data_IF_095655740331
#
_entry.id   IF_095655740331
#
_cell.length_a   1.000
_cell.length_b   1.000
_cell.length_c   1.000
_cell.angle_alpha   90.00
_cell.angle_beta   90.00
_cell.angle_gamma   90.00
#
_symmetry.space_group_name_H-M   'P 1'
#
loop_
_entity.id
_entity.type
_entity.pdbx_description
1 polymer ?
#
# COMPACT_ATOMS: atom_id res chain seq x y z
N UNK A 1 -62.29 -20.30 9.60
CA UNK A 1 -61.40 -20.46 9.16
C UNK A 1 -60.52 -19.13 8.58
N UNK A 2 -59.29 -19.39 9.48
CA UNK A 2 -58.58 -17.55 9.62
C UNK A 2 -57.41 -18.53 8.38
N UNK A 3 -57.52 -17.21 7.12
CA UNK A 3 -56.17 -17.60 6.39
C UNK A 3 -54.77 -16.37 7.28
N UNK A 4 -54.21 -17.20 7.26
CA UNK A 4 -52.32 -16.71 7.70
C UNK A 4 -51.95 -16.33 6.58
N UNK A 5 -51.37 -15.05 6.15
CA UNK A 5 -50.58 -14.24 4.89
C UNK A 5 -49.63 -14.35 5.53
N UNK A 6 -48.29 -15.25 5.57
CA UNK A 6 -46.77 -15.32 5.66
C UNK A 6 -46.46 -13.95 4.53
N UNK A 7 -46.18 -12.85 5.03
CA UNK A 7 -45.46 -12.06 5.04
C UNK A 7 -43.77 -12.68 4.20
N UNK A 8 -43.07 -12.88 3.40
CA UNK A 8 -41.72 -13.25 3.39
C UNK A 8 -41.06 -11.30 2.80
N UNK A 9 -40.29 -11.54 4.14
CA UNK A 9 -39.50 -10.58 4.03
C UNK A 9 -38.45 -10.89 3.12
N UNK A 10 -37.48 -10.68 2.12
CA UNK A 10 -36.28 -10.55 1.50
C UNK A 10 -35.89 -9.72 1.89
N UNK A 11 -34.51 -9.69 2.59
CA UNK A 11 -33.31 -8.83 3.31
C UNK A 11 -32.65 -8.95 2.02
N UNK A 12 -32.77 -8.17 0.78
CA UNK A 12 -31.51 -7.80 0.10
C UNK A 12 -30.08 -7.72 1.22
N UNK A 13 -29.09 -8.38 1.59
CA UNK A 13 -27.64 -7.97 1.68
C UNK A 13 -27.09 -7.89 0.85
N UNK A 14 -26.96 -6.65 0.66
CA UNK A 14 -26.08 -5.93 -0.59
C UNK A 14 -25.05 -5.96 0.13
N UNK A 15 -23.90 -6.90 -0.54
CA UNK A 15 -22.48 -7.28 -0.11
C UNK A 15 -21.77 -5.89 -0.09
N UNK A 16 -21.51 -4.93 0.90
CA UNK A 16 -20.40 -4.04 1.09
C UNK A 16 -19.20 -4.78 0.70
N UNK A 17 -18.86 -4.47 -0.34
CA UNK A 17 -17.32 -4.42 -1.30
C UNK A 17 -16.43 -4.16 -0.04
N UNK A 18 -15.91 -5.18 0.61
CA UNK A 18 -14.53 -5.06 1.37
C UNK A 18 -13.74 -4.35 0.50
N UNK A 19 -13.28 -2.89 0.33
CA UNK A 19 -11.91 -2.55 -0.04
C UNK A 19 -10.74 -3.29 0.37
N UNK A 20 -10.37 -4.01 -0.70
CA UNK A 20 -9.01 -4.49 -0.22
C UNK A 20 -7.71 -3.94 -0.58
N UNK A 21 -7.18 -4.11 0.36
CA UNK A 21 -5.33 -3.90 0.69
C UNK A 21 -4.73 -5.17 -0.29
N UNK A 22 -3.71 -4.04 -0.74
CA UNK A 22 -2.58 -4.93 -1.79
C UNK A 22 -0.90 -5.29 -0.55
N UNK A 23 -0.66 -6.16 -0.38
CA UNK A 23 0.40 -6.06 0.67
C UNK A 23 1.45 -6.83 0.74
N UNK A 24 2.65 -6.72 1.14
CA UNK A 24 4.18 -7.48 1.05
C UNK A 24 4.58 -7.24 2.88
N UNK A 25 5.04 -7.92 2.97
CA UNK A 25 5.44 -8.03 4.64
C UNK A 25 6.56 -8.87 4.60
N UNK A 26 7.54 -9.87 3.21
CA UNK A 26 8.32 -10.41 3.38
C UNK A 26 8.86 -11.37 4.54
N UNK A 27 7.81 -11.51 4.71
CA UNK A 27 7.98 -12.93 6.01
C UNK A 27 8.51 -13.66 5.75
N UNK A 28 8.47 -14.50 4.72
CA UNK A 28 9.03 -15.32 3.81
C UNK A 28 9.90 -15.46 2.53
N UNK A 29 9.73 -14.63 1.78
CA UNK A 29 10.67 -14.62 0.85
C UNK A 29 10.45 -13.07 -0.01
N UNK A 30 10.93 -12.59 -1.27
CA UNK A 30 11.06 -11.38 -1.81
C UNK A 30 9.31 -11.00 -2.78
N UNK A 31 8.18 -11.91 -2.04
CA UNK A 31 7.21 -12.02 -2.66
C UNK A 31 6.95 -11.55 -4.14
N UNK A 32 7.80 -11.48 -4.82
CA UNK A 32 7.98 -11.43 -6.38
C UNK A 32 8.67 -9.75 -6.57
N UNK A 33 9.03 -8.93 -6.03
CA UNK A 33 9.67 -8.03 -6.27
C UNK A 33 11.32 -7.97 -6.51
N UNK A 34 11.26 -7.23 -7.52
CA UNK A 34 12.29 -6.92 -8.56
C UNK A 34 13.62 -5.61 -7.84
N UNK A 35 14.36 -5.41 -8.77
CA UNK A 35 15.13 -4.57 -8.48
C UNK A 35 15.75 -3.22 -10.07
N UNK A 36 16.00 -2.47 -10.43
CA UNK A 36 15.87 -1.63 -11.38
C UNK A 36 17.36 -0.46 -11.04
N UNK A 37 18.16 -0.36 -11.99
CA UNK A 37 18.91 0.68 -11.83
C UNK A 37 20.17 0.14 -10.94
N UNK A 38 21.18 1.06 -10.63
CA UNK A 38 22.52 0.78 -10.28
C UNK A 38 22.55 0.26 -8.59
N UNK A 39 22.12 -1.00 -9.16
CA UNK A 39 22.40 -2.28 -7.78
C UNK A 39 23.27 -3.35 -8.16
N UNK A 40 24.02 -4.11 -6.58
CA UNK A 40 25.16 -5.19 -7.28
C UNK A 40 24.51 -5.85 -6.38
N UNK A 41 24.45 -7.64 -6.44
CA UNK A 41 24.61 -8.75 -5.80
C UNK A 41 25.65 -8.75 -4.22
N UNK A 42 25.29 -9.26 -3.07
CA UNK A 42 23.52 -9.56 -3.16
C UNK A 42 22.50 -8.57 -2.76
N UNK A 43 21.17 -9.25 -3.61
CA UNK A 43 20.20 -8.07 -3.78
C UNK A 43 18.97 -9.11 -3.33
N UNK A 44 17.77 -8.66 -3.00
CA UNK A 44 16.77 -9.34 -2.12
C UNK A 44 16.14 -9.76 -1.18
N UNK A 45 15.61 -10.66 -0.98
CA UNK A 45 15.28 -10.70 0.70
C UNK A 45 16.04 -11.55 1.41
N UNK A 46 16.18 -11.45 3.00
CA UNK A 46 16.66 -12.02 3.43
C UNK A 46 16.05 -12.48 4.66
N UNK A 47 16.62 -13.12 5.72
CA UNK A 47 15.78 -14.08 6.68
C UNK A 47 15.07 -13.06 7.66
N UNK A 48 15.86 -12.21 8.00
CA UNK A 48 15.14 -11.02 8.71
C UNK A 48 14.22 -10.30 8.47
N UNK A 49 13.31 -10.61 6.96
CA UNK A 49 11.82 -10.25 6.92
C UNK A 49 11.91 -8.77 6.20
N UNK A 50 13.20 -8.78 5.37
CA UNK A 50 13.10 -7.11 4.00
C UNK A 50 13.70 -7.40 3.32
N UNK A 51 13.76 -6.80 2.37
CA UNK A 51 14.12 -7.01 1.08
C UNK A 51 15.82 -5.72 1.34
N UNK A 52 16.53 -6.11 0.59
CA UNK A 52 18.13 -5.09 0.63
C UNK A 52 18.39 -5.15 -0.66
N UNK A 53 19.03 -4.20 -0.49
CA UNK A 53 20.09 -3.94 -2.17
C UNK A 53 20.88 -2.80 -1.52
N UNK A 54 22.42 -3.41 -2.17
CA UNK A 54 23.76 -2.38 -2.54
C UNK A 54 23.75 -1.52 -3.33
N UNK A 55 24.28 -0.02 -3.43
CA UNK A 55 24.76 0.54 -5.21
C UNK A 55 25.97 -0.11 -5.02
N UNK A 56 25.89 -0.40 -6.23
CA UNK A 56 27.31 -0.52 -7.25
C UNK A 56 28.38 0.41 -7.15
N UNK A 57 27.78 1.79 -6.73
CA UNK A 57 28.70 3.09 -7.32
C UNK A 57 28.80 3.32 -7.85
N UNK A 58 28.12 3.03 -9.30
CA UNK A 58 28.62 4.22 -10.82
C UNK A 58 28.24 5.42 -11.06
N UNK A 59 27.49 5.86 -9.81
CA UNK A 59 26.71 7.26 -9.60
C UNK A 59 25.23 6.80 -10.43
N UNK A 60 24.73 5.81 -10.54
CA UNK A 60 23.09 5.91 -10.88
C UNK A 60 22.33 5.82 -10.03
N UNK A 61 20.87 5.56 -9.95
CA UNK A 61 19.83 5.63 -8.95
C UNK A 61 18.90 4.18 -9.15
N UNK A 62 18.65 3.38 -8.04
CA UNK A 62 18.04 2.55 -8.16
C UNK A 62 17.07 2.41 -7.25
N UNK A 63 16.02 1.25 -7.82
CA UNK A 63 14.61 1.04 -7.02
C UNK A 63 14.57 -0.09 -7.14
N UNK A 64 13.50 -0.80 -6.38
CA UNK A 64 12.78 -1.75 -5.99
C UNK A 64 11.20 -1.25 -6.80
N UNK A 65 10.82 -2.63 -7.27
CA UNK A 65 10.21 -2.86 -8.39
C UNK A 65 8.73 -3.27 -7.95
N UNK A 66 7.79 -2.94 -7.70
CA UNK A 66 7.02 -3.84 -6.98
C UNK A 66 6.08 -4.98 -7.98
N UNK A 67 6.15 -6.05 -7.80
CA UNK A 67 5.09 -7.49 -8.55
C UNK A 67 3.65 -6.82 -9.15
N UNK A 68 3.28 -8.05 -9.62
CA UNK A 68 2.43 -8.09 -10.65
C UNK A 68 0.93 -7.86 -9.47
N UNK A 69 1.00 -7.99 -8.35
CA UNK A 69 -0.29 -7.95 -7.19
C UNK A 69 -0.48 -6.84 -7.10
N UNK A 70 0.32 -5.65 -7.30
CA UNK A 70 0.38 -4.22 -6.85
C UNK A 70 0.14 -3.55 -8.25
N UNK A 71 -0.13 -4.28 -9.67
CA UNK A 71 -0.09 -3.58 -10.97
C UNK A 71 -1.50 -3.99 -11.48
N UNK A 72 -1.98 -3.23 -12.32
CA UNK A 72 -3.23 -3.24 -12.89
C UNK A 72 -4.05 -2.77 -12.60
N UNK A 73 -5.46 -3.03 -12.62
CA UNK A 73 -6.39 -1.83 -12.16
C UNK A 73 -6.22 -1.91 -10.64
N UNK A 74 -6.08 -0.55 -10.05
CA UNK A 74 -6.22 -0.48 -8.33
C UNK A 74 -6.78 0.58 -8.86
N UNK A 75 -8.08 1.23 -9.28
CA UNK A 75 -8.61 2.85 -9.24
C UNK A 75 -9.15 2.43 -7.98
N UNK A 76 -9.38 1.22 -7.19
CA UNK A 76 -9.93 0.81 -5.73
C UNK A 76 -8.73 1.76 -4.59
N UNK A 77 -7.88 1.94 -4.98
CA UNK A 77 -6.85 2.54 -3.97
C UNK A 77 -6.52 3.85 -4.38
N UNK A 78 -7.47 4.68 -5.45
CA UNK A 78 -7.72 6.05 -5.24
C UNK A 78 -8.23 6.92 -4.53
N UNK A 79 -7.70 7.64 -3.17
CA UNK A 79 -8.50 8.38 -2.28
C UNK A 79 -8.01 7.62 -0.73
N UNK A 80 -7.52 6.60 -0.89
CA UNK A 80 -6.42 5.64 -0.10
C UNK A 80 -4.93 6.03 0.02
N UNK A 81 -3.96 5.31 0.15
CA UNK A 81 -2.92 5.03 0.88
C UNK A 81 -1.89 3.98 0.10
N UNK A 82 -0.46 4.23 -0.42
CA UNK A 82 0.17 3.42 -0.17
C UNK A 82 1.31 3.76 0.76
N UNK A 83 1.53 2.49 1.51
CA UNK A 83 2.76 2.83 3.50
C UNK A 83 3.57 2.10 2.46
N UNK A 84 4.13 2.26 3.32
CA UNK A 84 5.87 1.46 3.32
C UNK A 84 6.82 1.80 4.37
N UNK A 85 7.72 0.81 4.47
CA UNK A 85 9.09 1.35 5.91
C UNK A 85 10.24 1.54 4.91
N UNK A 86 11.37 2.67 5.40
CA UNK A 86 12.56 2.37 4.23
C UNK A 86 13.11 2.94 5.37
N UNK A 87 14.79 1.78 5.05
CA UNK A 87 15.79 2.24 5.52
C UNK A 87 17.06 3.09 4.67
N UNK A 88 18.07 3.46 5.10
CA UNK A 88 19.54 3.43 4.71
C UNK A 88 20.45 3.52 5.39
N UNK A 89 21.32 2.93 5.04
CA UNK A 89 22.56 2.79 6.06
C UNK A 89 23.19 3.97 6.62
N UNK A 90 23.12 5.34 5.60
CA UNK A 90 23.73 6.40 6.13
C UNK A 90 23.13 7.31 5.60
N UNK A 91 23.33 8.61 5.82
CA UNK A 91 22.86 9.79 5.47
C UNK A 91 23.72 10.48 5.44
N UNK A 92 24.93 10.56 4.99
CA UNK A 92 25.94 11.35 4.62
C UNK A 92 26.45 11.30 3.19
N UNK A 93 26.27 12.27 2.57
CA UNK A 93 26.25 12.79 0.89
C UNK A 93 25.00 12.69 0.13
N UNK A 94 23.68 13.19 0.50
CA UNK A 94 22.33 12.99 0.13
C UNK A 94 22.35 13.55 -1.17
N UNK A 95 21.70 13.02 -2.05
CA UNK A 95 21.06 13.58 -3.17
C UNK A 95 19.37 13.23 -3.40
N UNK A 96 18.86 14.29 -4.30
CA UNK A 96 17.47 13.78 -4.71
C UNK A 96 17.50 13.48 -5.88
N UNK A 97 16.46 12.77 -5.87
CA UNK A 97 15.33 11.74 -7.10
C UNK A 97 14.53 11.71 -6.83
N UNK A 98 13.04 11.36 -7.74
CA UNK A 98 12.04 10.68 -7.08
C UNK A 98 11.41 9.60 -6.52
N UNK A 99 11.40 10.04 -5.66
CA UNK A 99 11.09 8.49 -4.23
C UNK A 99 9.87 7.80 -4.67
N UNK A 100 8.95 8.15 -5.21
CA UNK A 100 7.59 7.11 -5.93
C UNK A 100 7.74 7.28 -7.60
N UNK A 101 7.82 6.81 -8.31
CA UNK A 101 7.50 6.72 -9.76
C UNK A 101 6.40 5.67 -10.20
N UNK A 102 5.00 5.51 -10.36
CA UNK A 102 3.66 5.00 -11.04
C UNK A 102 3.61 5.54 -12.42
N UNK A 103 3.57 4.50 -13.15
CA UNK A 103 3.70 4.94 -14.75
C UNK A 103 1.92 4.06 -14.43
N UNK A 104 1.20 3.95 -15.85
CA UNK A 104 0.17 3.22 -15.97
C UNK A 104 -1.29 4.18 -16.73
N UNK A 105 -1.96 4.10 -17.63
CA UNK A 105 -2.78 4.53 -18.13
C UNK A 105 -2.28 5.34 -19.17
N UNK A 106 -0.87 5.13 -19.56
CA UNK A 106 -0.23 6.64 -20.69
C UNK A 106 0.57 7.24 -19.87
N UNK A 107 0.69 7.60 -18.84
CA UNK A 107 1.46 7.92 -18.28
C UNK A 107 1.80 7.88 -16.71
N UNK A 108 2.78 8.99 -16.31
CA UNK A 108 3.83 9.02 -15.55
C UNK A 108 3.47 10.04 -14.40
N UNK A 109 3.51 9.53 -13.10
CA UNK A 109 3.64 10.29 -11.90
C UNK A 109 4.46 10.25 -11.03
N UNK A 110 4.78 10.87 -10.55
CA UNK A 110 6.18 10.84 -9.69
C UNK A 110 5.73 11.67 -8.08
N UNK A 111 6.39 10.64 -7.08
CA UNK A 111 6.13 11.47 -5.58
C UNK A 111 7.10 11.60 -5.05
N UNK A 112 7.26 12.81 -3.81
CA UNK A 112 8.58 12.95 -3.25
C UNK A 112 8.09 13.06 -2.02
N UNK A 113 9.04 12.71 -0.69
CA UNK A 113 9.01 13.03 0.58
C UNK A 113 10.43 12.51 1.05
N UNK A 114 10.95 12.67 2.00
CA UNK A 114 11.61 13.23 3.37
C UNK A 114 12.58 12.00 2.85
N UNK A 115 13.81 11.58 3.22
CA UNK A 115 14.33 10.87 2.80
C UNK A 115 14.16 10.13 4.02
N UNK A 116 14.73 8.38 4.43
CA UNK A 116 14.41 7.88 5.28
C UNK A 116 15.69 7.98 6.72
N UNK A 117 15.39 7.76 7.65
CA UNK A 117 16.64 7.51 8.55
C UNK A 117 17.55 6.18 8.32
N UNK A 118 18.18 6.34 9.86
CA UNK A 118 19.25 5.14 9.13
C UNK A 118 18.38 4.20 10.77
N UNK A 119 16.88 4.19 10.86
CA UNK A 119 16.63 3.48 11.59
C UNK A 119 15.10 3.15 10.36
N UNK A 120 14.22 2.29 10.60
CA UNK A 120 13.24 2.04 9.47
C UNK A 120 12.25 3.30 9.45
N UNK A 121 12.03 4.08 8.61
CA UNK A 121 11.07 5.10 8.68
C UNK A 121 9.46 5.08 8.01
N UNK A 122 8.78 5.07 8.42
CA UNK A 122 7.61 4.69 8.19
C UNK A 122 6.56 6.02 7.19
N UNK A 123 6.33 5.53 5.63
CA UNK A 123 5.76 6.36 5.04
C UNK A 123 4.25 6.03 4.52
N UNK A 124 3.02 6.97 4.19
CA UNK A 124 1.72 6.72 4.54
C UNK A 124 1.20 7.70 3.44
N UNK A 125 1.34 7.89 2.13
CA UNK A 125 1.27 8.66 1.26
C UNK A 125 0.16 8.50 0.41
N UNK A 126 -0.54 9.31 0.34
CA UNK A 126 -1.86 9.55 -0.36
C UNK A 126 -2.19 9.29 -2.13
N UNK A 127 -3.21 8.34 -2.27
CA UNK A 127 -3.02 8.19 -3.63
C UNK A 127 -4.16 9.32 -4.52
N UNK A 128 -4.20 10.40 -3.96
CA UNK A 128 -5.02 10.83 -4.87
C UNK A 128 -4.45 12.33 -4.34
N UNK A 129 -5.29 13.81 -5.30
CA UNK A 129 -4.21 15.16 -4.99
C UNK A 129 -4.06 16.27 -3.57
N UNK A 130 -4.28 15.32 -2.53
CA UNK A 130 -3.88 15.89 -1.17
C UNK A 130 -2.43 15.15 -0.98
N UNK A 131 -1.70 14.64 -1.79
CA UNK A 131 -0.28 14.43 -1.61
C UNK A 131 0.15 14.78 -3.32
N UNK A 132 1.42 15.60 -3.13
CA UNK A 132 1.62 16.62 -4.27
C UNK A 132 2.33 15.53 -5.33
N UNK A 133 1.87 14.72 -6.14
CA UNK A 133 2.19 13.78 -7.00
C UNK A 133 2.69 15.21 -8.49
N UNK A 134 3.38 14.63 -8.87
CA UNK A 134 3.93 15.40 -10.16
C UNK A 134 4.05 14.70 -11.46
N UNK A 135 3.11 15.15 -12.45
CA UNK A 135 3.44 14.80 -14.09
C UNK A 135 3.84 15.66 -15.06
N UNK A 136 5.30 15.45 -14.97
CA UNK A 136 6.49 16.50 -15.28
C UNK A 136 7.17 17.38 -14.43
N UNK A 137 6.53 18.81 -15.07
CA UNK A 137 6.59 20.16 -14.08
C UNK A 137 5.44 20.00 -13.39
N UNK A 138 4.66 19.99 -13.44
CA UNK A 138 3.05 20.46 -12.91
C UNK A 138 2.26 19.31 -11.92
N UNK A 139 1.37 20.03 -10.95
CA UNK A 139 1.35 18.89 -9.89
C UNK A 139 -0.20 17.96 -10.90
N UNK A 140 -0.14 16.67 -10.29
CA UNK A 140 -1.32 15.71 -11.03
C UNK A 140 -2.19 15.95 -10.71
N UNK A 141 -3.49 16.19 -11.20
CA UNK A 141 -5.23 16.16 -11.14
C UNK A 141 -5.19 14.63 -10.44
N UNK A 142 -6.16 14.78 -9.70
CA UNK A 142 -7.20 13.35 -9.39
C UNK A 142 -7.49 12.40 -10.72
N UNK A 143 -7.74 13.65 -11.46
CA UNK A 143 -8.10 12.64 -13.02
C UNK A 143 -7.04 11.79 -13.04
N UNK A 144 -6.10 12.33 -13.40
CA UNK A 144 -4.47 11.63 -13.93
C UNK A 144 -4.15 10.96 -12.54
N UNK A 145 -4.40 10.98 -11.57
CA UNK A 145 -3.72 9.58 -10.63
C UNK A 145 -4.74 8.70 -10.53
N UNK A 146 -6.52 8.82 -11.06
CA UNK A 146 -7.17 8.01 -10.78
C UNK A 146 -6.62 7.01 -12.55
N UNK A 147 -6.69 7.76 -13.35
CA UNK A 147 -6.10 7.07 -14.77
C UNK A 147 -4.92 6.37 -14.68
N UNK A 148 -3.80 7.03 -13.90
CA UNK A 148 -2.42 6.39 -13.62
C UNK A 148 -3.10 4.66 -12.75
N UNK A 149 -3.53 5.09 -11.34
CA UNK A 149 -4.38 3.63 -10.76
C UNK A 149 -5.14 3.06 -11.78
N UNK A 150 -5.50 3.72 -12.65
CA UNK A 150 -6.88 2.74 -13.27
C UNK A 150 -6.35 1.64 -14.07
N UNK A 151 -4.86 1.61 -14.27
CA UNK A 151 -4.33 0.74 -15.61
C UNK A 151 -2.91 1.12 -15.29
N UNK A 152 -2.13 0.43 -14.38
CA UNK A 152 -1.04 0.46 -13.13
C UNK A 152 -0.11 -0.34 -14.00
N UNK A 153 0.80 0.22 -14.99
CA UNK A 153 1.93 -0.33 -15.78
C UNK A 153 2.76 -0.92 -14.50
N UNK A 154 3.95 0.10 -13.76
CA UNK A 154 4.82 0.29 -12.96
C UNK A 154 4.66 0.74 -11.52
N UNK A 155 5.04 0.59 -10.17
CA UNK A 155 4.99 1.12 -8.96
C UNK A 155 6.44 0.67 -8.60
N UNK A 156 7.39 2.13 -8.65
CA UNK A 156 9.03 1.87 -8.38
C UNK A 156 8.91 2.99 -7.33
N UNK A 157 10.07 2.40 -5.81
CA UNK A 157 10.21 3.10 -4.67
C UNK A 157 11.70 2.70 -4.50
N UNK A 158 11.80 3.77 -4.71
CA UNK A 158 13.48 4.58 -4.32
C UNK A 158 14.39 3.92 -3.19
N UNK A 159 15.42 3.61 -3.20
CA UNK A 159 16.34 2.85 -2.66
C UNK A 159 17.40 3.42 -1.98
N UNK A 160 18.10 4.15 -3.52
CA UNK A 160 19.27 4.73 -3.13
C UNK A 160 19.48 6.40 -2.59
N UNK A 161 20.09 6.91 -1.76
CA UNK A 161 20.22 8.02 -1.27
C UNK A 161 21.73 8.85 -0.95
N UNK A 162 23.03 8.10 -0.78
CA UNK A 162 24.04 8.31 -0.91
C UNK A 162 24.40 8.78 -2.03
N UNK A 163 25.45 9.46 -2.55
CA UNK A 163 26.13 9.71 -3.41
C UNK A 163 27.61 9.12 -3.31
N UNK A 164 27.74 7.66 -3.37
CA UNK A 164 28.73 6.75 -3.01
C UNK A 164 28.13 5.37 -2.48
N UNK A 165 28.87 4.38 -2.39
CA UNK A 165 28.26 3.20 -1.76
C UNK A 165 27.30 2.90 -0.70
N UNK A 166 26.48 2.83 -0.95
CA UNK A 166 25.40 2.61 0.22
C UNK A 166 24.67 1.09 -0.03
N UNK A 167 23.95 0.92 1.33
CA UNK A 167 22.62 -0.02 0.87
C UNK A 167 21.24 0.42 1.67
N UNK A 168 20.21 0.21 0.92
CA UNK A 168 18.75 0.25 1.62
C UNK A 168 18.02 -0.70 1.70
N UNK A 169 16.80 -0.70 2.83
CA UNK A 169 15.78 -1.51 2.79
C UNK A 169 14.03 -1.08 2.42
N UNK A 170 13.31 -2.38 2.14
CA UNK A 170 12.46 -1.94 1.80
C UNK A 170 11.34 -2.48 3.37
N UNK A 171 10.43 -3.14 3.38
CA UNK A 171 9.76 -3.32 4.80
C UNK A 171 8.14 -2.80 4.41
N UNK A 172 7.00 -3.84 4.56
CA UNK A 172 5.70 -3.31 5.14
C UNK A 172 5.03 -2.83 4.27
N UNK A 173 5.15 -2.95 2.70
CA UNK A 173 4.46 -2.28 1.80
C UNK A 173 2.91 -2.43 1.42
N UNK A 174 1.99 -1.68 1.66
CA UNK A 174 0.76 -1.94 1.87
C UNK A 174 -0.28 -0.86 0.82
N UNK A 175 -0.91 -0.94 0.06
CA UNK A 175 -1.56 -0.16 -1.02
C UNK A 175 -3.05 -0.40 -0.74
N UNK A 176 -4.07 0.62 -0.83
CA UNK A 176 -5.62 0.61 -0.45
C UNK A 176 -5.53 0.89 1.03
N UNK A 177 -6.53 0.01 1.58
CA UNK A 177 -7.23 0.35 2.84
C UNK A 177 -6.00 0.17 3.99
N UNK A 178 -5.76 0.79 4.78
CA UNK A 178 -4.68 0.59 5.65
C UNK A 178 -6.34 -0.25 6.70
N UNK A 179 -6.07 -1.19 6.76
CA UNK A 179 -6.79 -2.40 7.70
C UNK A 179 -6.84 -1.72 9.54
N UNK A 180 -7.42 -0.65 9.66
CA UNK A 180 -7.40 -0.41 11.00
C UNK A 180 -7.40 -1.55 12.14
N UNK A 181 -7.33 -2.19 13.03
CA UNK A 181 -7.78 -3.30 13.76
C UNK A 181 -8.80 -2.81 14.70
N UNK A 182 -10.10 -3.32 13.93
CA UNK A 182 -11.37 -2.57 14.46
C UNK A 182 -10.80 -3.16 16.51
N UNK A 183 -10.85 -2.08 17.29
CA UNK A 183 -10.72 -2.59 18.13
C UNK A 183 -11.81 -3.41 18.68
N UNK A 184 -11.23 -4.14 20.11
CA UNK A 184 -11.92 -5.60 20.32
C UNK A 184 -13.30 -5.13 20.65
N UNK A 185 -13.68 -3.91 21.36
CA UNK A 185 -14.77 -2.93 21.43
C UNK A 185 -15.86 -3.53 20.70
N UNK A 186 -15.46 -3.15 19.21
CA UNK A 186 -16.26 -2.99 17.93
C UNK A 186 -17.12 -3.94 17.69
N UNK A 187 -16.46 -5.55 18.19
CA UNK A 187 -17.48 -7.00 17.62
C UNK A 187 -18.30 -7.13 19.08
N UNK A 188 -17.73 -6.43 20.19
CA UNK A 188 -19.17 -6.41 21.42
C UNK A 188 -20.25 -5.97 21.15
N UNK A 189 -20.69 -4.96 20.46
CA UNK A 189 -21.78 -4.03 19.33
C UNK A 189 -22.63 -4.72 18.83
N UNK A 190 -22.08 -5.66 18.23
CA UNK A 190 -22.63 -6.53 17.45
C UNK A 190 -23.52 -7.74 18.09
N UNK A 191 -22.72 -8.11 19.13
CA UNK A 191 -23.40 -9.23 19.85
C UNK A 191 -24.23 -9.34 20.61
N UNK A 192 -24.75 -7.52 21.20
CA UNK A 192 -25.44 -7.11 21.78
C UNK A 192 -26.91 -7.38 21.54
N UNK A 193 -27.43 -7.08 20.61
CA UNK A 193 -28.61 -7.14 19.57
C UNK A 193 -29.29 -8.91 19.20
N UNK A 194 -28.21 -9.46 19.32
CA UNK A 194 -28.67 -10.63 19.36
C UNK A 194 -29.71 -11.37 20.51
N UNK A 195 -28.94 -10.81 22.04
CA UNK A 195 -29.70 -11.52 22.75
C UNK A 195 -31.00 -11.25 23.75
N UNK A 196 -31.19 -10.19 23.27
CA UNK A 196 -32.62 -9.42 23.43
C UNK A 196 -34.02 -9.78 23.17
N UNK A 197 -33.76 -11.23 22.25
CA UNK A 197 -34.99 -11.52 21.80
C UNK A 197 -35.74 -12.58 22.23
N UNK A 198 -34.94 -13.49 23.33
CA UNK A 198 -35.44 -14.98 23.89
C UNK A 198 -35.61 -15.02 25.34
N UNK A 199 -36.10 -13.25 26.29
CA UNK A 199 -36.34 -13.94 27.22
C UNK A 199 -37.99 -13.42 27.56
N UNK A 200 -39.14 -13.98 26.61
CA UNK A 200 -40.34 -13.75 27.23
C UNK A 200 -41.40 -14.91 26.83
N UNK A 201 -41.00 -15.98 27.68
CA UNK A 201 -42.21 -16.96 28.28
C UNK A 201 -41.93 -18.31 28.54
N UNK A 202 -42.02 -18.58 30.26
CA UNK A 202 -43.05 -19.51 30.58
C UNK A 202 -43.65 -19.53 31.80
N UNK A 203 -44.58 -19.03 32.08
CA UNK A 203 -45.73 -19.00 32.75
C UNK A 203 -46.04 -20.52 32.94
N UNK A 204 -46.12 -20.99 34.00
CA UNK A 204 -47.44 -22.61 33.95
C UNK A 204 -46.95 -23.27 35.33
#
# INVERSE_FOLDING_TARGET
MFKYIAALAFCLTAGVAQASSVTSTFDTDDEGWTFSGDTKAPKGWNAAGYLEATDQANGGTWYYVAPTKFLGNKAAAFGQTLSYDLYQNTTSNPFDRDELILTGGGMTITGNHAHPGTAFTSYSIALDSSFAWMIGSSVATDAQILAVLSDLDSLWIRGEYQDGGDYGRLDNVVMGLNAVPLPASALLLAGAFAGMGALRRRRG
#
